data_IF_472782435244
#
_entry.id   IF_472782435244
#
_cell.length_a   1.000
_cell.length_b   1.000
_cell.length_c   1.000
_cell.angle_alpha   90.00
_cell.angle_beta   90.00
_cell.angle_gamma   90.00
#
_symmetry.space_group_name_H-M   'P 1'
#
loop_
_entity.id
_entity.type
_entity.pdbx_description
1 polymer ?
#
# COMPACT_ATOMS: atom_id res chain seq x y z
N UNK A 1 -1.89 -19.17 26.49
CA UNK A 1 -2.40 -18.06 25.74
C UNK A 1 -3.49 -17.65 25.87
N UNK A 2 -4.19 -16.10 25.50
CA UNK A 2 -6.00 -15.86 26.08
C UNK A 2 -6.33 -15.94 24.31
N UNK A 3 -7.22 -17.25 23.74
CA UNK A 3 -7.70 -16.85 22.81
C UNK A 3 -8.11 -15.90 21.64
N UNK A 4 -8.57 -15.11 23.10
CA UNK A 4 -9.01 -13.42 22.97
C UNK A 4 -8.10 -12.58 22.19
N UNK A 5 -7.01 -12.87 22.76
CA UNK A 5 -5.76 -12.08 21.88
C UNK A 5 -5.98 -13.00 20.96
N UNK A 6 -5.65 -13.93 20.36
CA UNK A 6 -5.24 -14.52 18.92
C UNK A 6 -6.16 -14.02 17.55
N UNK A 7 -7.86 -14.24 18.60
CA UNK A 7 -8.46 -13.66 17.33
C UNK A 7 -8.20 -12.16 16.97
N UNK A 8 -8.13 -11.52 18.10
CA UNK A 8 -7.95 -9.94 17.87
C UNK A 8 -6.67 -9.41 16.81
N UNK A 9 -5.51 -10.65 17.23
CA UNK A 9 -4.44 -10.60 16.56
C UNK A 9 -4.52 -10.36 15.05
N UNK A 10 -5.13 -12.28 14.63
CA UNK A 10 -5.70 -12.30 13.37
C UNK A 10 -6.58 -11.36 12.66
N UNK A 11 -7.52 -10.89 13.60
CA UNK A 11 -8.78 -9.87 12.92
C UNK A 11 -7.98 -8.75 12.35
N UNK A 12 -6.49 -8.24 13.34
CA UNK A 12 -6.30 -7.01 12.93
C UNK A 12 -5.24 -7.35 11.98
N UNK A 13 -4.55 -8.44 11.81
CA UNK A 13 -3.76 -8.48 10.23
C UNK A 13 -4.56 -9.09 9.08
N UNK A 14 -5.70 -9.56 8.63
CA UNK A 14 -6.53 -9.12 8.30
C UNK A 14 -7.33 -8.29 7.44
N UNK A 15 -7.16 -7.30 8.54
CA UNK A 15 -7.62 -5.64 8.10
C UNK A 15 -6.53 -5.25 7.75
N UNK A 16 -4.83 -5.57 7.75
CA UNK A 16 -4.13 -4.87 7.30
C UNK A 16 -3.33 -5.13 6.27
N UNK A 17 -4.26 -6.83 5.68
CA UNK A 17 -4.42 -6.96 4.43
C UNK A 17 -4.70 -6.73 3.34
N UNK A 18 -6.64 -6.37 3.42
CA UNK A 18 -7.56 -6.14 2.69
C UNK A 18 -6.99 -4.21 2.91
N UNK A 19 -6.37 -3.44 3.74
CA UNK A 19 -5.95 -2.08 3.25
C UNK A 19 -4.57 -2.11 2.26
N UNK A 20 -3.82 -2.98 2.78
CA UNK A 20 -2.73 -3.16 1.59
C UNK A 20 -3.25 -3.51 0.36
N UNK A 21 -3.80 -4.48 -0.04
CA UNK A 21 -4.91 -4.58 -1.53
C UNK A 21 -5.35 -3.48 -1.78
N UNK A 22 -6.36 -2.81 -0.92
CA UNK A 22 -6.51 -1.26 -1.69
C UNK A 22 -5.76 -0.88 -1.93
N UNK A 23 -4.64 -0.31 -1.14
CA UNK A 23 -3.69 1.27 -1.52
C UNK A 23 -2.86 0.51 -2.37
N UNK A 24 -2.39 -0.63 -2.89
CA UNK A 24 -1.57 -1.36 -3.83
C UNK A 24 -2.56 -0.72 -5.49
N UNK A 25 -3.58 -1.57 -5.22
CA UNK A 25 -4.69 -1.62 -6.59
C UNK A 25 -4.40 -0.35 -6.48
N UNK A 26 -4.97 1.30 -5.90
CA UNK A 26 -4.71 2.38 -6.44
C UNK A 26 -3.53 2.73 -6.51
N UNK A 27 -2.30 2.55 -6.06
CA UNK A 27 -1.08 3.10 -6.46
C UNK A 27 -0.56 2.75 -8.28
N UNK A 28 -1.18 1.05 -8.15
CA UNK A 28 -1.59 0.85 -10.10
C UNK A 28 -2.38 1.64 -10.72
N UNK A 29 -3.66 1.76 -10.54
CA UNK A 29 -4.26 2.96 -10.57
C UNK A 29 -3.80 4.30 -11.40
N UNK A 30 -3.40 4.60 -10.23
CA UNK A 30 -2.14 6.37 -10.38
C UNK A 30 -1.30 5.93 -11.24
N UNK A 31 -0.19 5.02 -11.60
CA UNK A 31 0.79 4.78 -12.63
C UNK A 31 -0.21 4.40 -13.60
N UNK A 32 -1.15 3.89 -14.22
CA UNK A 32 -1.56 4.30 -15.37
C UNK A 32 -1.96 5.48 -15.58
N UNK A 33 -2.52 6.20 -14.69
CA UNK A 33 -3.65 7.47 -15.24
C UNK A 33 -2.12 8.19 -15.79
N UNK A 34 -1.20 8.18 -14.61
CA UNK A 34 -0.21 9.13 -15.15
C UNK A 34 0.67 8.84 -16.56
N UNK A 35 0.92 7.14 -17.40
CA UNK A 35 1.23 6.83 -18.02
C UNK A 35 0.38 7.42 -19.30
N UNK A 36 -0.53 7.95 -18.70
CA UNK A 36 -1.73 8.18 -20.46
C UNK A 36 -1.44 9.69 -19.75
N UNK A 37 -1.33 10.47 -18.64
CA UNK A 37 -0.88 12.09 -18.93
C UNK A 37 0.23 12.36 -19.92
N UNK A 38 1.22 11.60 -19.43
CA UNK A 38 2.23 11.36 -20.46
C UNK A 38 2.11 11.57 -21.92
N UNK A 39 1.18 10.06 -21.96
CA UNK A 39 1.01 10.30 -23.35
C UNK A 39 0.60 11.51 -24.49
N UNK A 40 -0.95 11.64 -23.61
CA UNK A 40 -1.11 12.91 -24.24
C UNK A 40 -0.88 14.42 -24.40
N UNK A 41 0.27 14.43 -23.35
CA UNK A 41 0.76 15.55 -23.33
C UNK A 41 1.93 15.72 -24.20
N UNK A 42 2.52 15.09 -24.34
CA UNK A 42 3.60 14.03 -26.01
C UNK A 42 2.77 14.41 -27.21
N UNK A 43 1.42 13.94 -26.95
CA UNK A 43 0.24 13.96 -28.49
C UNK A 43 0.33 15.68 -28.53
N UNK A 44 0.56 16.35 -27.83
CA UNK A 44 -0.20 17.82 -27.75
C UNK A 44 -1.58 17.88 -27.25
N UNK A 45 -2.35 16.77 -26.52
CA UNK A 45 -3.53 17.12 -26.44
C UNK A 45 -3.63 17.88 -25.29
N UNK A 46 -2.68 17.85 -24.07
CA UNK A 46 -2.86 18.56 -23.00
C UNK A 46 -1.41 19.45 -23.31
N UNK A 47 -2.17 20.46 -22.80
CA UNK A 47 -0.87 21.63 -22.25
C UNK A 47 0.11 21.77 -21.29
N UNK A 48 1.06 21.99 -21.69
CA UNK A 48 2.21 21.77 -19.98
C UNK A 48 1.74 21.71 -18.87
N UNK A 49 0.93 23.08 -18.46
CA UNK A 49 0.46 23.90 -17.57
C UNK A 49 -0.78 23.08 -16.91
N UNK A 50 -1.42 21.97 -17.36
CA UNK A 50 -2.75 21.60 -17.15
C UNK A 50 -2.30 19.77 -16.70
N UNK A 51 -0.72 19.49 -17.44
CA UNK A 51 0.27 18.43 -17.32
C UNK A 51 0.70 18.63 -15.95
N UNK A 52 1.52 19.64 -15.80
CA UNK A 52 2.23 19.66 -14.10
C UNK A 52 1.35 20.01 -13.10
N UNK A 53 -0.23 20.51 -13.19
CA UNK A 53 -1.07 20.27 -12.49
C UNK A 53 -1.41 18.87 -11.93
N UNK A 54 -1.83 18.39 -13.00
CA UNK A 54 -2.31 16.81 -12.91
C UNK A 54 -1.12 15.74 -12.16
N UNK A 55 0.08 16.05 -12.70
CA UNK A 55 1.18 15.44 -12.39
C UNK A 55 1.78 15.26 -11.29
N UNK A 56 1.55 16.50 -10.12
CA UNK A 56 1.88 17.13 -9.01
C UNK A 56 1.29 16.32 -8.26
N UNK A 57 -0.69 16.49 -8.68
CA UNK A 57 -1.63 15.77 -7.49
C UNK A 57 -1.71 14.49 -7.86
N UNK A 58 -1.30 14.03 -8.52
CA UNK A 58 -1.02 12.21 -8.69
C UNK A 58 0.17 11.59 -8.11
N UNK A 59 0.92 12.20 -8.63
CA UNK A 59 2.68 11.84 -7.69
C UNK A 59 2.35 12.39 -6.40
N UNK A 60 2.22 13.22 -5.97
CA UNK A 60 1.86 13.70 -4.24
C UNK A 60 1.13 12.45 -3.81
N UNK A 61 -0.36 12.06 -4.38
CA UNK A 61 -1.23 11.01 -3.85
C UNK A 61 -0.34 9.64 -3.82
N UNK A 62 0.27 9.57 -4.90
CA UNK A 62 1.04 7.98 -5.44
C UNK A 62 2.36 8.02 -3.81
N UNK A 63 3.10 9.16 -3.82
CA UNK A 63 4.23 8.91 -3.02
C UNK A 63 3.64 9.01 -1.30
N UNK A 64 2.10 9.04 -1.02
CA UNK A 64 1.56 9.27 0.33
C UNK A 64 1.16 7.58 0.45
N UNK A 65 0.39 7.04 -0.94
CA UNK A 65 0.30 5.41 -1.01
C UNK A 65 1.57 4.81 -0.73
N UNK A 66 2.50 5.04 -1.42
CA UNK A 66 3.70 3.96 -1.07
C UNK A 66 4.40 3.90 0.60
N UNK A 67 4.07 5.07 0.49
CA UNK A 67 4.53 5.61 2.30
C UNK A 67 3.78 4.06 3.38
N UNK A 68 2.52 4.29 3.32
CA UNK A 68 0.96 3.62 3.64
C UNK A 68 1.25 2.09 3.12
N UNK A 69 1.73 1.84 2.18
CA UNK A 69 2.00 0.05 1.17
C UNK A 69 3.05 -0.43 2.29
N UNK A 70 4.28 0.73 2.49
CA UNK A 70 5.28 0.13 3.19
C UNK A 70 5.50 -0.14 4.99
N UNK A 71 4.06 0.52 5.29
CA UNK A 71 3.92 0.40 6.70
C UNK A 71 3.33 -0.71 7.10
N UNK A 72 1.88 -0.97 5.92
CA UNK A 72 1.41 -2.16 6.61
C UNK A 72 1.99 -3.40 5.93
N UNK A 73 3.29 -3.30 4.52
CA UNK A 73 3.96 -4.72 4.50
C UNK A 73 4.92 -4.95 6.25
N UNK A 74 5.16 -3.96 6.44
CA UNK A 74 6.14 -3.52 7.54
C UNK A 74 5.39 -4.53 8.77
N UNK A 75 4.39 -4.09 8.92
CA UNK A 75 3.10 -4.24 9.98
C UNK A 75 2.91 -6.26 9.93
N UNK A 76 2.73 -6.04 8.66
CA UNK A 76 2.42 -7.79 8.08
C UNK A 76 3.81 -8.89 8.57
N UNK A 77 4.87 -8.42 7.98
CA UNK A 77 6.23 -8.95 8.37
C UNK A 77 6.80 -8.80 9.74
N UNK A 78 6.40 -8.03 10.28
CA UNK A 78 6.24 -7.93 11.85
C UNK A 78 5.42 -9.32 12.81
N UNK A 79 4.20 -9.47 12.35
CA UNK A 79 3.17 -10.10 12.34
C UNK A 79 3.36 -11.70 12.79
N UNK A 80 4.51 -11.98 11.17
CA UNK A 80 4.51 -13.18 10.74
C UNK A 80 5.56 -13.57 11.81
N UNK A 81 6.76 -12.67 11.95
CA UNK A 81 7.95 -12.72 12.54
C UNK A 81 7.70 -13.37 14.10
N UNK A 82 6.70 -12.59 14.90
CA UNK A 82 6.21 -12.86 16.41
C UNK A 82 5.49 -14.38 16.49
N UNK A 83 5.00 -14.50 15.43
CA UNK A 83 4.36 -16.19 15.35
C UNK A 83 4.84 -16.82 15.25
N UNK A 84 6.16 -16.93 14.53
CA UNK A 84 7.25 -17.53 14.41
C UNK A 84 8.24 -17.81 15.54
N UNK A 85 8.09 -17.04 16.34
CA UNK A 85 8.96 -16.76 17.79
C UNK A 85 8.49 -17.45 18.79
N UNK A 86 6.80 -17.06 18.94
CA UNK A 86 6.25 -17.93 19.70
C UNK A 86 5.98 -19.02 19.58
N UNK A 87 6.04 -19.50 18.66
CA UNK A 87 5.92 -20.96 17.81
C UNK A 87 7.23 -21.83 18.84
N UNK A 88 8.51 -21.50 17.93
CA UNK A 88 9.63 -22.18 18.91
C UNK A 88 10.01 -21.50 20.18
N UNK A 89 9.31 -20.95 20.74
CA UNK A 89 9.45 -21.10 22.43
C UNK A 89 8.43 -22.25 22.89
N UNK A 90 7.51 -21.78 22.43
CA UNK A 90 6.45 -23.20 22.85
C UNK A 90 6.58 -24.61 22.46
N UNK A 91 7.71 -24.68 21.65
CA UNK A 91 8.33 -25.95 20.96
C UNK A 91 9.63 -26.48 21.78
N UNK A 92 10.40 -25.51 22.76
CA UNK A 92 11.29 -26.11 23.39
C UNK A 92 10.54 -26.54 25.13
#
# INVERSE_FOLDING_TARGET
MNELSDEKREEKYQGYKEKLEKLSSRNEELTTLITKLYEDHALGKIPVKHFDRLFNIYDTEQQDLEKQIQYFEDEIESYHQRKVDSDKFLKR
#
